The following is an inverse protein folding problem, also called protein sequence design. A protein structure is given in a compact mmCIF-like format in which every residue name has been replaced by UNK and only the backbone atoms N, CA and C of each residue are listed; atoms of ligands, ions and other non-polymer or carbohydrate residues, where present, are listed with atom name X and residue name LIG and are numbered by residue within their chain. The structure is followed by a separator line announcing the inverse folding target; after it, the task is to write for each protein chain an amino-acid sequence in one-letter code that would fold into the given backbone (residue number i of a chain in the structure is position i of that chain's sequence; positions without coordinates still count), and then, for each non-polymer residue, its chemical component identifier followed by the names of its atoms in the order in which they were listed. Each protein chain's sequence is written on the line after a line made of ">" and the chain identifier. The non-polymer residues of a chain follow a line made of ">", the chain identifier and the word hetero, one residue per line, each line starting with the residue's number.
data_IF_211620446663
#
_entry.id   IF_211620446663
#
_cell.length_a   1.000
_cell.length_b   1.000
_cell.length_c   1.000
_cell.angle_alpha   90.00
_cell.angle_beta   90.00
_cell.angle_gamma   90.00
#
_symmetry.space_group_name_H-M   'P 1'
#
loop_
_entity.id
_entity.type
_entity.pdbx_description
1 polymer ?
#
# COMPACT_ATOMS: atom_id res chain seq x y z
N UNK A 1 -5.20 -65.90 21.93
CA UNK A 1 -5.16 -64.50 22.92
C UNK A 1 -4.89 -63.35 21.93
N UNK A 2 -5.33 -62.59 21.53
CA UNK A 2 -5.39 -61.86 20.34
C UNK A 2 -5.44 -60.37 20.93
N UNK A 3 -4.58 -59.52 21.21
CA UNK A 3 -4.71 -58.32 21.95
C UNK A 3 -4.68 -57.38 20.51
N UNK A 4 -6.31 -56.84 20.76
CA UNK A 4 -6.10 -55.27 19.68
C UNK A 4 -6.04 -54.35 20.55
N UNK A 5 -4.92 -53.56 19.76
CA UNK A 5 -4.44 -52.31 19.63
C UNK A 5 -5.38 -51.31 19.15
N UNK A 6 -6.38 -50.92 20.08
CA UNK A 6 -7.31 -49.79 19.50
C UNK A 6 -6.51 -48.48 19.52
N UNK A 7 -5.80 -48.01 18.80
CA UNK A 7 -5.13 -46.53 18.59
C UNK A 7 -6.23 -45.50 18.22
N UNK A 8 -6.66 -44.41 19.22
CA UNK A 8 -7.42 -43.68 19.15
C UNK A 8 -6.85 -42.66 17.97
N UNK A 9 -7.94 -42.61 16.83
CA UNK A 9 -8.36 -41.49 16.11
C UNK A 9 -8.65 -39.89 16.96
N UNK A 10 -7.94 -39.60 16.93
CA UNK A 10 -8.07 -37.65 17.53
C UNK A 10 -8.32 -37.16 16.03
N UNK A 11 -9.76 -36.93 15.70
CA UNK A 11 -9.75 -35.93 14.31
C UNK A 11 -8.79 -34.53 14.73
N UNK A 12 -8.07 -34.10 13.86
CA UNK A 12 -7.21 -33.00 14.18
C UNK A 12 -8.00 -31.84 13.08
N UNK A 13 -8.91 -31.52 13.86
CA UNK A 13 -9.49 -30.19 13.88
C UNK A 13 -8.83 -28.91 13.51
N UNK A 14 -8.74 -29.10 12.23
CA UNK A 14 -7.99 -28.09 10.74
C UNK A 14 -9.49 -26.74 10.93
N UNK A 15 -9.53 -26.07 12.05
CA UNK A 15 -9.99 -24.73 11.90
C UNK A 15 -9.44 -23.97 11.05
N UNK A 16 -10.17 -24.39 9.47
CA UNK A 16 -9.88 -23.54 8.60
C UNK A 16 -10.28 -22.09 8.92
N UNK A 17 -9.22 -21.28 9.30
CA UNK A 17 -9.29 -19.59 9.16
C UNK A 17 -10.15 -19.35 8.24
N UNK A 18 -11.19 -18.70 8.21
CA UNK A 18 -12.34 -18.16 7.12
C UNK A 18 -11.57 -16.70 7.40
N UNK A 19 -10.44 -16.83 5.87
CA UNK A 19 -9.74 -15.99 5.15
C UNK A 19 -11.33 -14.65 4.81
N UNK A 20 -11.31 -13.77 5.63
CA UNK A 20 -12.24 -12.59 5.60
C UNK A 20 -12.35 -12.24 3.71
N UNK A 21 -13.23 -12.70 3.03
CA UNK A 21 -13.76 -12.36 1.49
C UNK A 21 -12.91 -10.96 1.31
N UNK A 22 -11.53 -11.07 0.78
CA UNK A 22 -11.21 -9.44 0.41
C UNK A 22 -11.95 -8.57 -0.53
N UNK A 23 -12.33 -7.58 0.12
CA UNK A 23 -13.65 -6.44 -0.27
C UNK A 23 -12.58 -6.03 -1.59
N UNK A 24 -13.84 -6.76 -2.35
CA UNK A 24 -12.65 -7.06 -4.01
C UNK A 24 -12.35 -5.89 -4.54
N UNK A 25 -10.92 -6.45 -4.78
CA UNK A 25 -9.96 -5.13 -5.58
C UNK A 25 -10.32 -5.08 -6.53
N UNK A 26 -10.86 -3.61 -7.24
CA UNK A 26 -11.65 -3.21 -8.22
C UNK A 26 -11.25 -3.70 -9.57
N UNK A 27 -12.36 -3.65 -10.24
CA UNK A 27 -11.54 -3.67 -11.70
C UNK A 27 -9.97 -2.58 -11.68
N UNK A 28 -8.83 -3.17 -12.70
CA UNK A 28 -7.85 -2.58 -13.38
C UNK A 28 -6.71 -2.97 -12.21
N UNK A 29 -7.45 -3.94 -10.97
CA UNK A 29 -6.22 -4.86 -10.77
C UNK A 29 -5.43 -5.90 -10.76
N UNK A 30 -4.08 -5.80 -11.12
CA UNK A 30 -2.78 -7.01 -11.82
C UNK A 30 -2.31 -7.57 -10.56
N UNK A 31 -2.63 -8.94 -9.83
CA UNK A 31 -1.25 -9.05 -9.06
C UNK A 31 -0.02 -9.41 -10.21
N UNK A 32 0.87 -8.84 -8.89
CA UNK A 32 2.74 -9.10 -9.53
C UNK A 32 3.39 -9.42 -8.00
N UNK A 33 4.59 -10.18 -8.24
CA UNK A 33 5.67 -10.93 -7.70
C UNK A 33 6.45 -10.01 -8.01
N UNK A 34 7.43 -9.09 -6.69
CA UNK A 34 8.09 -8.50 -6.87
C UNK A 34 8.96 -8.70 -5.56
N UNK A 35 10.07 -8.27 -5.84
CA UNK A 35 11.01 -8.00 -4.35
C UNK A 35 11.14 -6.82 -3.85
N UNK A 36 11.11 -6.42 -2.66
CA UNK A 36 10.61 -4.73 -1.86
C UNK A 36 11.83 -5.39 -0.57
N UNK A 37 12.32 -3.96 -0.23
CA UNK A 37 12.36 -3.87 0.92
C UNK A 37 11.72 -3.62 1.72
N UNK A 38 10.80 -4.19 2.92
CA UNK A 38 9.98 -4.37 4.20
C UNK A 38 10.29 -3.05 4.65
N UNK A 39 11.51 -2.99 4.87
CA UNK A 39 11.71 -1.17 5.77
C UNK A 39 10.69 0.00 4.74
N UNK A 40 11.04 -0.45 3.32
CA UNK A 40 10.18 0.98 2.96
C UNK A 40 8.61 0.66 3.18
N UNK A 41 8.53 -0.17 2.35
CA UNK A 41 6.72 -0.84 3.11
C UNK A 41 6.42 -0.08 4.50
N UNK A 42 7.30 -0.48 5.08
CA UNK A 42 6.22 -0.12 6.41
C UNK A 42 6.50 1.33 6.90
N UNK A 43 7.83 2.05 6.08
CA UNK A 43 7.73 3.70 6.47
C UNK A 43 6.59 4.36 5.19
N UNK A 44 6.64 3.46 4.09
CA UNK A 44 5.73 4.31 3.37
C UNK A 44 4.06 3.83 3.94
N UNK A 45 3.58 2.95 4.69
CA UNK A 45 2.50 2.47 5.71
C UNK A 45 2.15 3.52 6.69
N UNK A 46 3.33 3.48 7.44
CA UNK A 46 3.53 4.87 8.62
C UNK A 46 2.84 6.01 7.75
N UNK A 47 3.69 6.72 6.82
CA UNK A 47 3.33 7.79 6.03
C UNK A 47 2.17 8.04 6.24
N UNK A 48 1.87 7.23 5.12
CA UNK A 48 0.46 6.95 4.13
C UNK A 48 -0.61 7.12 5.46
N UNK A 49 -0.44 6.62 6.53
CA UNK A 49 -1.79 6.15 7.47
C UNK A 49 -2.67 4.50 7.04
N UNK A 50 -2.10 3.90 6.31
CA UNK A 50 -2.90 3.06 5.30
C UNK A 50 -2.61 1.93 6.20
N UNK A 51 -3.65 0.31 5.83
CA UNK A 51 -3.76 -0.73 6.56
C UNK A 51 -2.59 -1.88 6.56
N UNK A 52 -2.99 -1.85 4.31
CA UNK A 52 -1.49 -2.69 3.88
C UNK A 52 -0.74 -2.23 2.82
N UNK A 53 -0.04 -2.68 2.74
CA UNK A 53 1.49 -2.57 2.06
C UNK A 53 1.33 -2.85 0.52
N UNK A 54 -0.15 -3.25 0.24
CA UNK A 54 -0.71 -3.37 -1.01
C UNK A 54 -1.52 -1.89 -1.70
N UNK A 55 -2.30 -1.07 -0.73
CA UNK A 55 -2.96 -0.13 -0.11
C UNK A 55 -1.60 1.29 -0.45
N UNK A 56 -0.46 0.63 0.53
CA UNK A 56 0.64 1.76 0.10
C UNK A 56 1.67 1.94 -0.62
N UNK A 57 1.86 0.83 -1.60
CA UNK A 57 2.03 0.54 -3.14
C UNK A 57 1.38 1.65 -3.90
N UNK A 58 0.32 1.23 -3.64
CA UNK A 58 -1.24 1.79 -5.05
C UNK A 58 -0.89 3.46 -4.36
N UNK A 59 -1.58 4.05 -3.24
CA UNK A 59 -1.25 5.40 -2.97
C UNK A 59 0.08 6.10 -3.27
N UNK A 60 0.89 5.46 -3.11
CA UNK A 60 2.44 5.67 -3.35
C UNK A 60 2.41 6.29 -4.43
N UNK A 61 2.48 5.70 -5.34
CA UNK A 61 2.24 5.44 -7.27
C UNK A 61 1.42 6.40 -7.91
N UNK A 62 0.01 6.48 -6.87
CA UNK A 62 -1.11 7.79 -6.93
C UNK A 62 -0.07 9.04 -6.98
N UNK A 63 0.75 9.03 -5.83
CA UNK A 63 1.28 10.67 -5.22
C UNK A 63 2.43 10.44 -6.63
N UNK A 64 3.35 9.83 -7.27
CA UNK A 64 3.99 10.09 -7.91
C UNK A 64 3.72 10.53 -9.28
N UNK A 65 2.45 10.68 -9.63
CA UNK A 65 1.79 10.34 -10.92
C UNK A 65 1.22 11.91 -10.60
N UNK A 66 0.59 12.18 -9.39
CA UNK A 66 -0.37 13.80 -9.05
C UNK A 66 0.87 14.56 -8.95
N UNK A 67 2.09 14.44 -8.05
CA UNK A 67 3.27 15.28 -7.98
C UNK A 67 4.02 15.80 -9.36
N UNK A 68 3.77 15.41 -10.47
CA UNK A 68 3.94 16.08 -11.73
C UNK A 68 2.85 16.81 -12.14
N UNK A 69 1.42 16.80 -11.96
CA UNK A 69 0.46 17.69 -12.22
C UNK A 69 1.16 18.69 -10.94
N UNK A 70 0.65 18.51 -9.76
CA UNK A 70 0.97 19.67 -9.25
C UNK A 70 1.99 20.57 -9.48
N UNK A 71 3.47 20.05 -10.01
CA UNK A 71 4.47 20.98 -10.51
C UNK A 71 4.03 21.73 -11.34
N UNK A 72 3.23 21.18 -12.67
CA UNK A 72 3.10 21.78 -13.49
C UNK A 72 1.74 22.63 -13.72
N UNK A 73 0.95 22.81 -12.35
CA UNK A 73 -0.27 23.32 -12.10
C UNK A 73 0.71 24.61 -11.45
N UNK A 74 1.03 24.71 -10.08
CA UNK A 74 2.04 25.66 -9.78
C UNK A 74 2.84 26.44 -10.77
N UNK A 75 3.12 26.10 -11.38
CA UNK A 75 4.13 26.72 -12.61
C UNK A 75 2.98 27.48 -13.57
N UNK A 76 2.31 26.76 -13.95
CA UNK A 76 1.11 27.86 -14.19
C UNK A 76 0.64 29.40 -13.93
N UNK A 77 0.33 28.62 -12.51
CA UNK A 77 -0.28 29.25 -11.53
C UNK A 77 0.95 30.96 -11.67
N UNK A 78 1.73 30.34 -11.38
CA UNK A 78 3.03 31.26 -10.90
C UNK A 78 3.51 31.87 -12.26
N UNK A 79 3.12 31.69 -13.76
CA UNK A 79 3.22 32.36 -14.96
C UNK A 79 1.40 33.32 -15.06
N UNK A 80 0.75 33.04 -14.36
CA UNK A 80 -0.35 33.86 -14.04
C UNK A 80 -0.55 35.02 -13.16
N UNK A 81 0.77 35.19 -12.85
CA UNK A 81 0.98 36.38 -11.61
C UNK A 81 0.12 35.70 -10.83
N UNK A 82 -0.32 34.31 -9.92
CA UNK A 82 -0.95 34.69 -9.11
C UNK A 82 -0.36 34.30 -7.77
N UNK A 83 0.78 33.85 -7.64
CA UNK A 83 1.73 33.47 -6.49
C UNK A 83 2.72 34.47 -6.48
N UNK A 84 3.49 34.96 -5.32
CA UNK A 84 4.76 35.87 -5.39
C UNK A 84 5.53 34.77 -4.70
N UNK A 85 6.91 35.11 -5.35
CA UNK A 85 8.37 34.42 -4.61
C UNK A 85 8.72 35.14 -3.79
N UNK A 86 8.29 34.08 -2.48
CA UNK A 86 9.05 34.67 -1.02
C UNK A 86 9.98 34.00 -0.90
N UNK A 87 10.50 33.22 -1.46
CA UNK A 87 12.56 33.30 -1.24
C UNK A 87 13.18 33.47 -2.49
N UNK A 88 13.15 34.37 -3.44
CA UNK A 88 13.81 35.00 -3.99
C UNK A 88 14.30 36.43 -3.36
N UNK A 89 12.94 36.89 -2.28
CA UNK A 89 13.52 37.79 -1.57
C UNK A 89 14.32 37.71 -0.03
N UNK A 90 15.46 36.43 0.04
CA UNK A 90 16.16 36.21 1.32
C UNK A 90 17.71 36.36 0.54
N UNK A 91 17.67 36.38 -1.01
CA UNK A 91 18.99 36.53 -1.29
C UNK A 91 19.28 37.93 -1.64
N UNK A 92 18.86 39.10 -1.67
CA UNK A 92 19.29 40.19 -2.21
C UNK A 92 19.62 41.00 -1.08
#
# INVERSE_FOLDING_TARGET
>A
MARVNKEMNLPRRSGKMRQKPSRGRGKGWVRKNVVMDQRKLDAARRVLGVETETEAIDVALDLVAFRRELVRGIAAVRRAGGIEDVFEKRQA
#
